data_IF_424783125487
#
_entry.id   IF_424783125487
#
_cell.length_a   1.000
_cell.length_b   1.000
_cell.length_c   1.000
_cell.angle_alpha   90.00
_cell.angle_beta   90.00
_cell.angle_gamma   90.00
#
_symmetry.space_group_name_H-M   'P 1'
#
loop_
_entity.id
_entity.type
_entity.pdbx_description
1 polymer ?
#
# COMPACT_ATOMS: atom_id res chain seq x y z
N UNK A 1 24.68 -7.18 22.35
CA UNK A 1 23.75 -6.50 21.86
C UNK A 1 22.78 -7.57 22.19
N UNK A 2 21.12 -7.75 22.13
CA UNK A 2 20.65 -8.39 21.72
C UNK A 2 19.90 -8.18 20.17
N UNK A 3 19.77 -9.93 20.14
CA UNK A 3 19.54 -10.01 18.57
C UNK A 3 17.94 -9.73 18.27
N UNK A 4 17.80 -8.36 17.63
CA UNK A 4 16.83 -8.42 17.18
C UNK A 4 15.66 -8.95 16.35
N UNK A 5 16.12 -10.46 15.85
CA UNK A 5 15.53 -11.24 15.31
C UNK A 5 15.12 -12.49 15.62
N UNK A 6 14.56 -12.46 16.92
CA UNK A 6 14.08 -13.45 17.68
C UNK A 6 13.80 -13.06 19.13
N UNK A 7 13.02 -13.14 19.73
CA UNK A 7 12.89 -13.80 20.73
C UNK A 7 12.95 -14.47 21.50
N UNK A 8 13.78 -15.20 22.51
CA UNK A 8 14.42 -15.86 23.39
C UNK A 8 13.95 -16.03 24.95
N UNK A 9 13.53 -16.72 25.71
CA UNK A 9 13.22 -17.77 26.96
C UNK A 9 13.65 -18.30 27.27
N UNK A 10 14.49 -18.14 28.62
CA UNK A 10 14.65 -19.45 29.05
C UNK A 10 14.37 -19.59 30.42
N UNK A 11 14.08 -20.35 31.18
CA UNK A 11 13.21 -21.18 32.62
C UNK A 11 14.40 -22.59 32.52
N UNK A 12 14.67 -22.14 33.72
CA UNK A 12 14.85 -21.16 35.02
C UNK A 12 16.12 -20.27 34.16
N UNK A 13 16.10 -19.02 34.71
CA UNK A 13 16.88 -17.90 34.15
C UNK A 13 18.36 -18.28 35.23
N UNK A 14 18.04 -18.34 36.32
CA UNK A 14 18.75 -18.58 37.70
C UNK A 14 18.74 -19.74 38.16
N UNK A 15 20.14 -20.46 38.70
CA UNK A 15 19.46 -21.73 39.75
C UNK A 15 20.83 -21.77 40.08
N UNK A 16 20.89 -21.71 41.54
CA UNK A 16 21.65 -22.72 42.60
C UNK A 16 21.78 -23.95 42.52
N UNK A 17 22.78 -24.43 41.98
CA UNK A 17 23.68 -26.03 42.05
C UNK A 17 24.01 -26.48 43.22
N UNK A 18 23.57 -27.81 43.72
CA UNK A 18 24.58 -28.18 44.56
C UNK A 18 25.46 -29.39 43.85
N UNK A 19 26.35 -29.70 44.43
CA UNK A 19 27.15 -30.48 44.65
C UNK A 19 26.47 -31.91 43.98
N UNK A 20 26.55 -32.76 42.83
CA UNK A 20 26.32 -34.10 41.86
C UNK A 20 24.68 -33.46 41.46
N UNK A 21 24.03 -32.60 41.63
CA UNK A 21 23.11 -31.87 41.64
C UNK A 21 23.09 -31.25 39.53
N UNK A 22 22.01 -31.95 38.72
CA UNK A 22 21.66 -31.43 37.23
C UNK A 22 20.25 -30.31 37.31
N UNK A 23 20.63 -29.29 36.31
CA UNK A 23 19.13 -28.54 36.14
C UNK A 23 18.74 -29.31 34.47
N UNK A 24 17.77 -29.07 34.35
CA UNK A 24 17.14 -29.13 33.21
C UNK A 24 17.10 -27.49 33.11
N UNK A 25 17.18 -26.87 31.82
CA UNK A 25 16.49 -25.72 31.46
C UNK A 25 15.23 -25.89 29.87
N UNK A 26 14.77 -25.05 29.60
CA UNK A 26 14.30 -24.65 28.70
C UNK A 26 14.04 -23.92 28.15
N UNK A 27 15.11 -24.22 26.82
CA UNK A 27 14.69 -22.78 25.85
C UNK A 27 14.20 -22.01 24.94
N UNK A 28 12.98 -21.51 24.45
CA UNK A 28 12.42 -21.10 23.66
C UNK A 28 12.50 -19.94 22.86
N UNK A 29 12.65 -20.24 21.57
CA UNK A 29 13.33 -18.83 20.75
C UNK A 29 11.74 -19.00 19.78
N UNK A 30 11.89 -17.61 19.26
CA UNK A 30 10.56 -16.98 18.12
C UNK A 30 11.28 -16.25 17.08
N UNK A 31 11.40 -16.87 15.93
CA UNK A 31 12.18 -16.14 14.86
C UNK A 31 10.69 -14.90 14.61
N UNK A 32 11.64 -13.70 14.29
CA UNK A 32 10.45 -12.42 13.85
C UNK A 32 10.43 -12.46 12.36
N UNK A 33 11.49 -12.77 12.06
CA UNK A 33 11.36 -12.61 10.44
C UNK A 33 11.90 -13.78 10.05
N UNK A 34 12.27 -13.98 8.63
CA UNK A 34 12.54 -14.73 7.82
C UNK A 34 14.04 -14.31 7.77
N UNK A 35 15.11 -15.25 8.09
CA UNK A 35 16.53 -15.07 8.15
C UNK A 35 17.58 -16.71 8.88
N UNK A 36 18.82 -16.14 8.52
CA UNK A 36 19.81 -17.49 8.76
C UNK A 36 20.01 -16.51 10.11
N UNK A 37 20.07 -17.62 10.92
CA UNK A 37 20.63 -17.12 12.92
C UNK A 37 22.14 -18.48 13.00
N UNK A 38 23.15 -17.63 12.87
CA UNK A 38 24.46 -17.96 14.05
C UNK A 38 24.41 -17.44 14.89
N UNK A 39 24.13 -17.83 15.91
CA UNK A 39 24.71 -17.05 17.08
C UNK A 39 25.22 -18.29 18.42
N UNK A 40 24.76 -17.08 19.72
CA UNK A 40 25.61 -18.59 20.93
C UNK A 40 24.79 -18.00 22.13
N UNK A 41 24.16 -19.10 22.63
CA UNK A 41 23.39 -18.90 24.41
C UNK A 41 25.00 -19.14 25.20
N UNK A 42 24.93 -18.00 26.28
CA UNK A 42 26.24 -17.88 26.45
C UNK A 42 25.70 -18.17 28.47
N UNK A 43 26.13 -19.00 28.84
CA UNK A 43 26.12 -19.32 30.40
C UNK A 43 27.18 -19.05 31.28
N UNK A 44 26.45 -18.09 32.47
CA UNK A 44 27.46 -17.81 33.20
C UNK A 44 27.59 -18.59 34.23
N UNK A 45 28.21 -19.15 34.98
CA UNK A 45 28.38 -20.24 36.61
C UNK A 45 29.13 -19.32 37.03
N UNK A 46 28.83 -18.86 38.46
CA UNK A 46 30.21 -18.72 39.89
C UNK A 46 30.09 -19.88 40.77
N UNK A 47 31.42 -19.90 41.02
CA UNK A 47 31.94 -20.98 42.07
C UNK A 47 31.91 -20.16 43.14
N UNK A 48 30.97 -19.77 44.30
CA UNK A 48 30.83 -19.32 45.37
C UNK A 48 31.78 -19.71 46.65
N UNK A 49 32.40 -20.94 46.28
CA UNK A 49 33.70 -21.30 47.62
C UNK A 49 35.25 -20.93 46.95
N UNK A 50 35.31 -20.99 45.21
CA UNK A 50 36.33 -20.52 45.07
C UNK A 50 36.71 -19.27 44.83
N UNK A 51 35.46 -18.61 44.37
CA UNK A 51 35.25 -17.08 44.20
C UNK A 51 35.57 -16.92 42.87
N UNK A 52 35.12 -17.93 41.38
CA UNK A 52 35.59 -18.16 40.82
C UNK A 52 34.62 -18.09 39.54
N UNK A 53 34.65 -17.09 38.25
CA UNK A 53 33.40 -16.97 37.12
C UNK A 53 33.76 -17.57 36.25
N UNK A 54 32.91 -18.92 35.78
CA UNK A 54 33.33 -19.64 34.19
C UNK A 54 32.33 -19.35 33.47
N UNK A 55 32.40 -19.26 31.73
CA UNK A 55 31.62 -19.45 30.94
C UNK A 55 31.79 -20.06 30.29
N UNK A 56 30.01 -20.82 30.06
CA UNK A 56 30.47 -21.77 28.42
C UNK A 56 29.43 -21.42 27.64
N UNK A 57 29.17 -21.89 26.51
CA UNK A 57 28.16 -21.20 25.36
C UNK A 57 27.74 -22.36 24.47
N UNK A 58 26.04 -22.30 24.19
CA UNK A 58 25.61 -23.28 23.11
C UNK A 58 25.76 -22.72 21.98
N UNK A 59 26.01 -23.05 20.78
CA UNK A 59 26.15 -22.76 19.51
C UNK A 59 24.18 -22.80 19.50
N UNK A 60 24.05 -21.77 18.59
CA UNK A 60 22.66 -21.68 17.69
C UNK A 60 22.72 -21.79 16.42
N UNK A 61 22.38 -22.50 15.66
CA UNK A 61 22.29 -22.45 14.24
C UNK A 61 20.94 -23.01 13.65
N UNK A 62 20.19 -21.56 13.42
CA UNK A 62 18.94 -22.13 12.32
C UNK A 62 18.57 -21.53 11.34
N UNK A 63 17.52 -22.03 10.60
CA UNK A 63 17.53 -21.11 9.22
C UNK A 63 15.92 -21.12 9.17
N UNK A 64 15.03 -20.26 9.03
CA UNK A 64 13.43 -20.02 9.27
C UNK A 64 12.99 -20.32 7.81
N UNK A 65 11.43 -20.62 7.85
CA UNK A 65 10.82 -21.31 6.90
C UNK A 65 10.90 -19.45 6.18
N UNK A 66 10.67 -19.22 4.66
CA UNK A 66 10.99 -18.04 3.90
C UNK A 66 9.38 -17.58 4.13
N UNK A 67 9.05 -16.54 4.73
CA UNK A 67 7.56 -15.59 4.33
C UNK A 67 7.80 -14.04 4.10
N UNK A 68 6.90 -13.73 4.34
CA UNK A 68 6.96 -12.66 3.71
C UNK A 68 7.30 -11.52 5.06
N UNK A 69 7.63 -11.83 6.05
CA UNK A 69 8.32 -11.31 6.91
C UNK A 69 9.33 -10.99 6.71
N UNK A 70 10.21 -10.23 6.30
CA UNK A 70 11.43 -10.27 5.86
C UNK A 70 12.67 -9.45 7.13
N UNK A 71 13.74 -9.62 6.56
CA UNK A 71 14.94 -9.43 7.35
C UNK A 71 15.32 -8.15 7.07
N UNK A 72 15.38 -7.11 7.62
CA UNK A 72 15.70 -5.70 7.84
C UNK A 72 16.87 -5.40 7.40
N UNK A 73 18.52 -6.27 7.23
CA UNK A 73 19.40 -6.55 6.88
C UNK A 73 19.68 -7.04 6.15
N UNK A 74 18.42 -7.67 5.08
CA UNK A 74 18.49 -7.80 3.66
C UNK A 74 18.30 -6.40 2.91
N UNK A 75 17.74 -5.65 3.66
CA UNK A 75 17.52 -4.39 2.76
C UNK A 75 18.52 -3.44 2.76
N UNK A 76 18.85 -3.04 1.11
CA UNK A 76 20.20 -2.04 1.15
C UNK A 76 18.89 -0.28 0.01
N UNK A 77 19.74 0.31 1.13
CA UNK A 77 18.74 1.65 0.96
C UNK A 77 19.74 2.13 0.15
N UNK A 78 18.96 3.15 -1.20
CA UNK A 78 19.53 3.82 -1.95
C UNK A 78 19.43 5.43 -2.11
N UNK A 79 18.57 5.88 -2.51
CA UNK A 79 17.74 7.08 -2.39
C UNK A 79 16.17 7.52 -2.01
N UNK A 80 16.12 8.16 -1.34
CA UNK A 80 14.85 8.68 -0.65
C UNK A 80 13.91 9.18 -1.97
N UNK A 81 12.98 8.76 -2.04
CA UNK A 81 12.00 8.91 -3.30
C UNK A 81 11.00 9.89 -2.76
N UNK A 82 10.65 9.93 -1.33
CA UNK A 82 9.32 10.76 -0.57
C UNK A 82 9.38 10.51 0.51
N UNK A 83 8.50 11.97 1.20
CA UNK A 83 7.55 11.52 2.51
C UNK A 83 6.54 12.11 2.82
N UNK A 84 5.75 11.67 3.31
CA UNK A 84 4.08 11.92 3.45
C UNK A 84 3.96 11.56 5.16
N UNK A 85 2.59 11.55 5.48
CA UNK A 85 2.13 11.11 6.40
C UNK A 85 1.79 9.72 6.90
N UNK A 86 2.64 8.99 5.71
CA UNK A 86 2.17 7.63 6.11
C UNK A 86 3.91 7.33 6.39
N UNK A 87 4.81 7.74 6.76
CA UNK A 87 5.96 7.86 6.55
C UNK A 87 7.21 8.11 5.66
N UNK A 88 8.46 7.15 5.42
CA UNK A 88 9.12 7.91 4.46
C UNK A 88 9.42 6.81 3.56
N UNK A 89 9.62 6.95 1.88
CA UNK A 89 9.75 6.59 0.77
C UNK A 89 11.01 6.26 0.45
N UNK A 90 11.79 5.00 0.31
CA UNK A 90 13.19 5.11 -0.41
C UNK A 90 13.57 4.08 -1.61
N UNK A 91 13.80 4.14 -2.31
CA UNK A 91 14.36 3.28 -3.42
C UNK A 91 15.73 2.56 -2.47
N UNK A 92 15.51 1.09 -2.58
CA UNK A 92 16.15 0.17 -2.62
C UNK A 92 16.93 -1.14 -3.12
N UNK A 93 17.06 -1.91 -2.97
CA UNK A 93 17.41 -3.16 -3.11
C UNK A 93 16.60 -4.15 -2.32
N UNK A 94 16.39 -5.26 -3.06
CA UNK A 94 15.94 -6.72 -1.81
C UNK A 94 16.23 -7.59 -2.99
N UNK A 95 17.04 -8.56 -2.87
CA UNK A 95 17.27 -10.17 -3.03
C UNK A 95 17.64 -9.96 -4.88
N UNK A 96 18.05 -8.76 -5.00
CA UNK A 96 18.41 -8.31 -6.33
C UNK A 96 17.57 -7.79 -7.52
N UNK A 97 15.85 -7.46 -6.56
CA UNK A 97 15.44 -6.68 -6.81
C UNK A 97 15.35 -5.26 -6.48
N UNK A 98 15.16 -4.23 -7.45
CA UNK A 98 14.75 -2.36 -7.35
C UNK A 98 13.23 -2.63 -6.53
N UNK A 99 13.72 -2.09 -5.52
CA UNK A 99 12.10 -1.94 -4.46
C UNK A 99 12.00 -0.98 -3.95
N UNK A 100 10.75 0.27 -4.11
CA UNK A 100 10.09 0.69 -2.91
C UNK A 100 10.51 0.69 -1.15
N UNK A 101 10.72 1.11 -0.14
CA UNK A 101 10.93 0.42 0.60
C UNK A 101 10.04 1.65 1.75
N UNK A 102 9.17 1.18 2.20
CA UNK A 102 8.13 2.32 2.87
C UNK A 102 8.67 2.35 4.07
N UNK A 103 9.32 3.42 4.53
CA UNK A 103 9.68 3.37 6.13
C UNK A 103 8.44 3.89 7.36
N UNK A 104 7.83 3.64 8.22
CA UNK A 104 7.29 3.81 8.64
C UNK A 104 8.34 4.83 10.34
N UNK A 105 7.57 5.88 10.58
CA UNK A 105 8.30 6.36 11.42
C UNK A 105 8.09 6.51 12.84
N UNK A 106 8.86 6.16 14.00
CA UNK A 106 8.59 6.32 15.23
C UNK A 106 7.40 7.09 15.65
N UNK A 107 7.61 8.51 15.22
CA UNK A 107 6.85 9.34 16.08
C UNK A 107 5.42 8.69 15.88
N UNK A 108 5.31 8.27 14.99
CA UNK A 108 3.67 7.59 13.99
C UNK A 108 3.42 6.13 14.83
N UNK A 109 4.13 5.71 15.65
CA UNK A 109 4.02 4.47 15.88
C UNK A 109 3.35 3.98 17.27
N UNK A 110 1.95 4.21 16.94
CA UNK A 110 1.21 4.18 18.46
C UNK A 110 0.38 2.30 18.14
N UNK A 111 -0.20 2.03 18.90
CA UNK A 111 -0.59 0.57 18.78
C UNK A 111 -1.70 0.81 17.48
N UNK A 112 -2.63 1.47 17.22
CA UNK A 112 -3.32 1.54 15.85
C UNK A 112 -3.08 1.68 15.03
N UNK A 113 -1.44 2.52 14.47
CA UNK A 113 -1.25 2.85 13.17
C UNK A 113 -0.14 1.10 13.09
N UNK A 114 -0.01 0.30 14.16
CA UNK A 114 0.79 -0.51 13.77
C UNK A 114 -0.24 -1.64 13.50
N UNK A 115 -1.78 -1.89 14.08
CA UNK A 115 -2.58 -2.90 14.01
C UNK A 115 -2.98 -1.95 12.66
N UNK A 116 -3.16 -0.85 11.99
CA UNK A 116 -3.66 -0.39 10.30
C UNK A 116 -2.41 -1.07 9.41
N UNK A 117 -1.27 -1.29 9.72
CA UNK A 117 0.16 -1.60 9.08
C UNK A 117 -0.21 -2.80 9.03
N UNK A 118 -0.07 -4.09 9.90
CA UNK A 118 0.15 -5.15 10.02
C UNK A 118 -1.78 -5.23 8.58
N UNK A 119 -2.77 -4.74 8.97
CA UNK A 119 -3.52 -5.00 8.15
C UNK A 119 -3.19 -4.47 6.74
N UNK A 120 -2.95 -3.65 6.16
CA UNK A 120 -1.99 -3.20 4.83
C UNK A 120 -1.40 -4.89 4.85
N UNK A 121 -0.20 -4.38 5.38
CA UNK A 121 0.33 -5.71 5.07
C UNK A 121 -0.18 -7.24 4.46
N UNK A 122 -1.29 -7.95 5.27
CA UNK A 122 -2.48 -8.46 4.87
C UNK A 122 -2.94 -8.91 3.87
N UNK A 123 -3.42 -7.69 3.68
CA UNK A 123 -3.88 -7.50 2.38
C UNK A 123 -3.11 -7.62 1.06
N UNK A 124 -1.96 -6.99 1.03
CA UNK A 124 -1.06 -7.10 0.25
C UNK A 124 -0.53 -8.20 -0.01
N UNK A 125 -0.18 -9.17 1.00
CA UNK A 125 0.03 -10.45 0.81
C UNK A 125 -0.82 -11.16 0.39
N UNK A 126 -2.31 -11.34 0.09
CA UNK A 126 -3.13 -11.87 -0.66
C UNK A 126 -3.14 -11.65 -2.06
N UNK A 127 -2.78 -10.50 -2.25
CA UNK A 127 -3.18 -9.53 -3.97
C UNK A 127 -1.81 -10.43 -4.89
N UNK A 128 -2.66 -11.17 -5.91
CA UNK A 128 -2.21 -11.66 -6.85
C UNK A 128 -2.71 -11.04 -7.93
N UNK A 129 -2.26 -10.33 -8.75
CA UNK A 129 -2.74 -9.18 -9.64
C UNK A 129 -1.67 -8.68 -10.64
N UNK A 130 -1.40 -8.36 -11.62
CA UNK A 130 -0.52 -7.96 -12.32
C UNK A 130 -0.77 -6.08 -12.60
N UNK A 131 -1.98 -6.17 -12.37
CA UNK A 131 -2.29 -4.62 -12.11
C UNK A 131 -1.98 -3.53 -10.68
N UNK A 132 -1.79 -4.34 -9.75
CA UNK A 132 -1.23 -4.32 -8.61
C UNK A 132 0.19 -4.26 -8.36
N UNK A 133 0.89 -3.20 -7.56
CA UNK A 133 1.94 -3.16 -6.68
C UNK A 133 2.68 -4.39 -6.24
N UNK A 134 3.53 -5.55 -6.80
CA UNK A 134 3.90 -6.23 -6.33
C UNK A 134 4.51 -6.36 -4.98
N UNK A 135 4.08 -6.69 -3.96
CA UNK A 135 4.59 -6.80 -2.46
C UNK A 135 5.61 -8.03 -2.48
N UNK A 136 6.88 -7.64 -1.80
CA UNK A 136 7.72 -8.24 -1.75
C UNK A 136 7.67 -8.93 -0.01
N UNK A 137 7.60 -7.85 0.90
CA UNK A 137 7.76 -8.19 2.21
C UNK A 137 7.37 -7.02 2.71
N UNK A 138 7.18 -7.25 4.64
CA UNK A 138 6.95 -6.12 5.59
C UNK A 138 8.22 -6.36 6.38
N UNK A 139 8.86 -5.86 7.16
CA UNK A 139 9.73 -5.78 8.83
C UNK A 139 9.26 -5.14 9.55
N UNK A 140 9.11 -5.93 10.83
CA UNK A 140 7.65 -5.57 11.88
C UNK A 140 9.37 -5.14 13.06
N UNK A 141 10.26 -5.30 12.63
CA UNK A 141 11.24 -5.15 13.90
C UNK A 141 10.94 -3.50 14.54
N UNK A 142 11.12 -3.54 15.61
CA UNK A 142 10.76 -2.15 16.52
C UNK A 142 11.86 -1.39 15.66
N UNK A 143 11.19 0.14 15.53
CA UNK A 143 12.18 1.16 15.24
C UNK A 143 12.92 0.93 13.28
N UNK A 144 12.58 -0.02 12.86
CA UNK A 144 12.92 -0.70 11.52
C UNK A 144 11.46 -1.05 11.07
N UNK A 145 10.21 -1.04 11.34
CA UNK A 145 8.98 -1.08 10.55
C UNK A 145 9.03 -0.69 9.02
N UNK A 146 9.42 -1.45 8.43
CA UNK A 146 8.63 -0.78 6.74
C UNK A 146 8.21 -2.04 6.23
N UNK A 147 8.08 -1.42 4.93
CA UNK A 147 7.05 -2.16 3.94
C UNK A 147 7.88 -2.10 2.29
N UNK A 148 8.12 -3.30 1.73
CA UNK A 148 8.90 -3.03 0.46
C UNK A 148 7.98 -3.60 -0.61
N UNK A 149 7.46 -3.09 -1.77
CA UNK A 149 7.12 -3.58 -2.89
C UNK A 149 7.81 -3.25 -3.98
N UNK A 150 7.35 -3.41 -5.41
CA UNK A 150 8.36 -3.16 -6.35
C UNK A 150 8.56 -2.10 -7.03
N UNK A 151 9.65 -1.58 -7.27
CA UNK A 151 9.49 0.26 -7.71
C UNK A 151 9.44 0.58 -8.88
N UNK A 152 8.04 1.70 -9.11
CA UNK A 152 7.92 2.22 -10.14
C UNK A 152 8.76 3.08 -10.56
N UNK A 153 9.41 3.08 -11.63
CA UNK A 153 10.84 3.79 -11.99
C UNK A 153 10.15 5.35 -12.29
N UNK A 154 8.88 5.70 -12.50
CA UNK A 154 8.48 6.58 -13.37
C UNK A 154 7.04 7.46 -12.51
N UNK A 155 7.29 6.80 -11.34
CA UNK A 155 6.52 7.27 -10.10
C UNK A 155 5.27 7.36 -10.38
N UNK A 156 4.49 7.95 -9.47
CA UNK A 156 2.93 8.77 -9.75
C UNK A 156 2.49 9.00 -11.09
N UNK A 157 1.50 9.01 -11.61
CA UNK A 157 0.65 9.30 -12.80
C UNK A 157 0.38 10.69 -12.03
N UNK A 158 -0.11 11.33 -11.65
CA UNK A 158 -0.16 12.40 -10.94
C UNK A 158 0.60 14.06 -11.64
N UNK A 159 1.61 13.60 -11.46
CA UNK A 159 3.43 14.18 -11.68
C UNK A 159 3.76 14.40 -12.43
N UNK A 160 3.11 13.14 -13.66
CA UNK A 160 3.08 13.43 -15.26
C UNK A 160 2.13 14.77 -15.76
N UNK A 161 1.25 14.41 -15.16
CA UNK A 161 -0.28 14.81 -15.31
C UNK A 161 -0.30 16.50 -15.19
N UNK A 162 0.40 16.87 -13.69
CA UNK A 162 0.58 17.91 -13.15
C UNK A 162 1.88 18.51 -14.20
N UNK A 163 3.39 18.49 -14.65
CA UNK A 163 3.83 18.31 -15.23
C UNK A 163 3.87 18.90 -16.79
N UNK A 164 3.24 18.28 -17.62
CA UNK A 164 2.45 18.36 -18.48
C UNK A 164 3.47 17.74 -19.73
N UNK A 165 3.42 16.49 -18.92
CA UNK A 165 4.64 15.78 -19.74
C UNK A 165 3.99 15.05 -21.03
N UNK A 166 4.41 15.20 -22.22
CA UNK A 166 4.45 14.26 -23.72
C UNK A 166 3.89 12.69 -23.13
N UNK A 167 2.31 12.60 -23.42
CA UNK A 167 2.17 10.77 -23.81
C UNK A 167 1.15 10.74 -24.55
N UNK A 168 1.17 9.62 -25.52
CA UNK A 168 0.10 9.61 -26.75
C UNK A 168 -0.98 9.22 -26.26
N UNK A 169 -2.53 9.25 -26.90
CA UNK A 169 -3.59 9.14 -26.74
C UNK A 169 -3.91 7.96 -26.40
N UNK A 170 -3.13 6.79 -26.62
CA UNK A 170 -3.22 5.40 -26.95
C UNK A 170 -2.91 5.21 -25.73
N UNK A 171 -1.73 5.51 -25.00
CA UNK A 171 -1.03 5.02 -23.81
C UNK A 171 -1.62 5.67 -22.67
N UNK A 172 -2.31 7.06 -22.53
CA UNK A 172 -3.89 7.60 -21.66
C UNK A 172 -4.58 6.13 -21.61
N UNK A 173 -5.19 5.99 -22.84
CA UNK A 173 -6.48 4.69 -22.63
C UNK A 173 -5.94 3.41 -21.97
N UNK A 174 -4.77 3.10 -22.15
CA UNK A 174 -3.70 1.95 -21.36
C UNK A 174 -3.76 1.95 -20.24
N UNK A 175 -3.62 3.58 -19.50
CA UNK A 175 -3.49 3.74 -18.05
C UNK A 175 -5.11 3.43 -17.48
N UNK A 176 -5.91 4.08 -18.05
CA UNK A 176 -7.14 3.72 -17.67
C UNK A 176 -7.71 2.54 -17.69
N UNK A 177 -7.17 1.40 -18.63
CA UNK A 177 -7.38 0.45 -18.73
C UNK A 177 -6.46 -0.71 -17.86
N UNK A 178 -5.43 -0.35 -17.43
CA UNK A 178 -4.94 -0.90 -16.72
C UNK A 178 -5.17 -0.71 -14.70
N UNK A 179 -5.71 0.46 -14.93
CA UNK A 179 -6.22 0.95 -13.30
C UNK A 179 -7.54 0.31 -13.24
N UNK A 180 -9.13 0.08 -14.35
CA UNK A 180 -10.01 -0.74 -14.35
C UNK A 180 -9.79 -1.81 -13.78
N UNK A 181 -8.90 -2.55 -14.63
CA UNK A 181 -8.46 -4.12 -14.08
C UNK A 181 -7.86 -4.29 -12.66
N UNK A 182 -7.27 -3.18 -12.19
CA UNK A 182 -6.60 -3.85 -10.84
C UNK A 182 -7.93 -3.00 -9.59
N UNK A 183 -8.82 -2.39 -10.17
CA UNK A 183 -10.10 -1.63 -9.52
C UNK A 183 -11.29 -3.37 -9.36
N UNK A 184 -11.39 -3.47 -10.73
CA UNK A 184 -12.12 -4.92 -10.95
C UNK A 184 -11.89 -5.89 -10.11
N UNK A 185 -10.13 -6.22 -10.00
CA UNK A 185 -9.57 -7.42 -9.12
C UNK A 185 -10.10 -6.92 -7.76
N UNK A 186 -10.24 -6.26 -7.12
CA UNK A 186 -10.10 -6.01 -5.60
C UNK A 186 -12.01 -5.69 -5.42
N UNK A 187 -12.35 -5.31 -6.50
CA UNK A 187 -14.21 -5.26 -6.40
C UNK A 187 -14.56 -6.98 -6.10
N UNK A 188 -14.32 -7.73 -7.18
CA UNK A 188 -14.46 -9.00 -7.15
C UNK A 188 -13.81 -9.64 -5.76
N UNK A 189 -12.79 -9.37 -5.53
CA UNK A 189 -12.48 -9.78 -3.63
C UNK A 189 -13.16 -9.25 -2.78
N UNK A 190 -14.51 -8.47 -3.04
CA UNK A 190 -14.89 -7.67 -2.09
C UNK A 190 -14.10 -7.01 -1.06
N UNK A 191 -13.12 -5.73 -2.05
CA UNK A 191 -12.46 -5.17 -1.43
C UNK A 191 -12.29 -4.09 -1.85
N UNK A 192 -12.69 -2.81 -1.10
CA UNK A 192 -12.70 -1.34 -1.64
C UNK A 192 -11.15 -0.48 -1.45
N UNK A 193 -10.98 0.14 -2.63
CA UNK A 193 -9.47 0.95 -2.13
C UNK A 193 -9.66 1.91 -1.33
N UNK A 194 -10.54 2.82 -1.74
CA UNK A 194 -11.02 4.06 -1.14
C UNK A 194 -10.22 5.21 -0.98
N UNK A 195 -9.13 5.53 -2.14
CA UNK A 195 -8.20 6.53 -2.42
C UNK A 195 -8.18 6.36 -3.91
N UNK A 196 -8.55 5.76 -4.69
CA UNK A 196 -8.21 5.88 -6.21
C UNK A 196 -7.93 7.20 -6.76
N UNK A 197 -7.15 7.59 -7.30
CA UNK A 197 -6.09 8.72 -7.83
C UNK A 197 -5.17 8.94 -8.53
N UNK A 198 -4.80 9.59 -9.62
CA UNK A 198 -3.72 9.42 -10.27
C UNK A 198 -2.15 9.75 -9.29
N UNK A 199 -2.11 10.28 -7.75
CA UNK A 199 -1.19 9.51 -6.98
C UNK A 199 -0.83 8.28 -6.71
N UNK A 200 -2.05 7.63 -6.56
CA UNK A 200 -2.48 5.73 -6.09
C UNK A 200 -2.07 4.91 -7.45
N UNK A 201 -1.45 5.67 -8.68
CA UNK A 201 -1.31 4.96 -10.22
C UNK A 201 -0.03 5.12 -10.28
N UNK A 202 0.89 4.11 -10.30
CA UNK A 202 2.03 4.01 -10.48
C UNK A 202 2.81 3.72 -12.15
N UNK A 203 3.49 4.36 -12.76
CA UNK A 203 4.19 3.78 -13.93
C UNK A 203 5.15 3.09 -13.44
N UNK A 204 5.16 2.30 -14.55
CA UNK A 204 6.07 0.95 -15.20
C UNK A 204 6.51 1.31 -16.56
N UNK A 205 5.53 1.38 -17.07
CA UNK A 205 6.33 1.54 -18.53
C UNK A 205 5.68 2.50 -19.66
N UNK A 206 6.09 3.29 -20.48
CA UNK A 206 5.95 4.41 -21.21
C UNK A 206 5.57 3.36 -22.78
N UNK A 207 6.09 1.92 -22.95
CA UNK A 207 6.19 1.33 -24.13
C UNK A 207 4.66 0.71 -24.28
N UNK A 208 4.13 0.85 -26.11
CA UNK A 208 2.85 1.23 -25.44
C UNK A 208 2.53 -0.64 -25.97
N UNK A 209 3.63 -1.50 -26.07
CA UNK A 209 3.83 -2.60 -26.73
C UNK A 209 3.17 -3.52 -24.85
N UNK A 210 3.78 -3.33 -24.06
CA UNK A 210 3.79 -3.89 -22.65
C UNK A 210 2.39 -4.41 -22.32
N UNK A 211 2.61 -5.36 -21.89
CA UNK A 211 0.77 -6.01 -20.93
C UNK A 211 0.71 -5.24 -20.19
N UNK A 212 1.12 -4.66 -18.77
CA UNK A 212 1.12 -3.71 -18.04
C UNK A 212 1.70 -2.09 -18.18
N UNK A 213 1.47 -1.29 -18.51
CA UNK A 213 2.04 0.13 -18.43
C UNK A 213 2.12 1.02 -16.65
N UNK A 214 0.93 0.86 -16.19
CA UNK A 214 0.27 1.15 -14.42
C UNK A 214 -0.19 -0.48 -13.81
N UNK A 215 0.06 0.43 -12.53
CA UNK A 215 -0.01 -0.94 -11.36
C UNK A 215 -0.53 0.32 -9.91
N UNK A 216 -1.62 -0.15 -9.97
CA UNK A 216 -2.53 0.64 -8.56
C UNK A 216 -1.57 0.50 -6.92
N UNK A 217 -1.56 0.82 -6.13
CA UNK A 217 -0.24 0.93 -5.20
C UNK A 217 -1.42 1.93 -3.69
N UNK A 218 -0.81 1.78 -2.77
CA UNK A 218 -1.33 2.48 -1.39
C UNK A 218 -2.55 1.88 -1.22
N UNK A 219 -2.70 1.06 -0.33
CA UNK A 219 -3.49 -0.14 0.53
C UNK A 219 -3.96 0.65 1.73
N UNK A 220 -3.57 1.29 2.32
CA UNK A 220 -3.27 1.65 3.71
C UNK A 220 -4.71 2.16 4.21
N UNK A 221 -5.54 2.77 3.34
CA UNK A 221 -6.96 2.87 3.28
C UNK A 221 -8.00 2.45 2.70
N UNK A 222 -7.50 0.57 2.36
CA UNK A 222 -7.93 -0.02 1.73
C UNK A 222 -9.06 -0.91 2.97
N UNK A 223 -10.00 -1.64 2.49
CA UNK A 223 -10.65 -2.35 3.81
C UNK A 223 -11.38 -3.52 2.70
N UNK A 224 -11.90 -4.11 3.23
CA UNK A 224 -13.08 -5.36 3.28
C UNK A 224 -14.33 -5.33 3.38
N UNK A 225 -15.24 -4.87 2.37
CA UNK A 225 -16.69 -4.74 2.52
C UNK A 225 -17.16 -5.52 4.03
N UNK A 226 -17.17 -7.09 4.01
CA UNK A 226 -17.54 -7.40 5.31
C UNK A 226 -17.52 -7.11 6.50
N UNK A 227 -16.08 -6.31 6.59
CA UNK A 227 -15.54 -5.69 7.95
C UNK A 227 -16.25 -4.17 8.15
N UNK A 228 -16.21 -3.33 7.11
CA UNK A 228 -17.32 -2.04 7.57
C UNK A 228 -18.47 -2.52 7.55
N UNK A 229 -19.27 -3.17 7.04
CA UNK A 229 -20.71 -3.58 7.58
C UNK A 229 -21.00 -3.75 9.10
N UNK A 230 -19.63 -4.48 10.07
CA UNK A 230 -19.82 -4.67 11.11
C UNK A 230 -19.46 -3.31 11.88
N UNK A 231 -17.61 -2.76 11.49
CA UNK A 231 -17.61 -1.59 12.63
C UNK A 231 -17.86 -0.12 11.48
N UNK A 232 -19.11 0.38 11.90
CA UNK A 232 -19.39 2.03 10.93
C UNK A 232 -18.82 2.94 11.89
N UNK A 233 -17.07 2.77 11.77
CA UNK A 233 -16.16 4.29 12.20
C UNK A 233 -16.34 5.17 10.95
N UNK A 234 -17.61 6.52 10.99
CA UNK A 234 -17.06 7.48 9.70
C UNK A 234 -15.49 8.21 10.53
N UNK A 235 -14.82 7.80 10.07
CA UNK A 235 -13.28 7.85 10.10
C UNK A 235 -13.35 9.11 9.16
N UNK A 236 -12.94 10.59 10.21
CA UNK A 236 -13.30 11.71 9.64
C UNK A 236 -11.17 11.79 9.09
N UNK A 237 -11.80 11.96 7.61
CA UNK A 237 -10.65 12.08 6.95
C UNK A 237 -9.65 11.33 5.67
N UNK A 238 -10.67 10.04 5.50
CA UNK A 238 -10.28 9.09 4.87
C UNK A 238 -10.88 9.60 2.77
N UNK A 239 -9.78 9.69 2.33
CA UNK A 239 -9.60 10.03 0.95
C UNK A 239 -9.53 11.15 0.71
N UNK A 240 -9.05 11.34 -0.69
CA UNK A 240 -8.41 13.19 -1.17
C UNK A 240 -9.95 13.53 -1.06
N UNK A 241 -10.22 14.76 -0.78
CA UNK A 241 -12.03 15.37 -0.93
C UNK A 241 -12.37 15.40 -2.67
N UNK A 242 -11.20 16.05 -3.27
CA UNK A 242 -11.19 15.74 -4.93
C UNK A 242 -11.68 15.14 -5.43
N UNK A 243 -11.95 13.73 -5.02
CA UNK A 243 -11.83 12.37 -5.72
C UNK A 243 -13.28 11.36 -5.15
N UNK A 244 -13.80 12.37 -3.46
CA UNK A 244 -14.38 11.43 -3.03
C UNK A 244 -15.63 11.43 -3.92
N UNK A 245 -16.86 10.56 -3.48
CA UNK A 245 -18.10 10.28 -4.24
C UNK A 245 -18.95 11.35 -3.18
N UNK A 246 -20.55 12.01 -4.00
CA UNK A 246 -21.26 12.13 -3.16
C UNK A 246 -21.93 11.89 -1.51
N UNK A 247 -22.31 10.49 -1.77
CA UNK A 247 -22.42 10.01 -0.48
C UNK A 247 -21.00 9.81 0.24
N UNK A 248 -19.98 9.82 0.16
CA UNK A 248 -19.22 9.66 0.66
C UNK A 248 -18.54 11.35 1.58
N UNK A 249 -18.93 12.10 0.78
CA UNK A 249 -18.58 13.44 1.39
C UNK A 249 -19.52 13.68 2.57
N UNK A 250 -21.04 13.15 2.15
CA UNK A 250 -22.03 13.11 2.94
C UNK A 250 -22.43 12.41 4.06
N UNK A 251 -20.89 11.60 4.28
CA UNK A 251 -21.35 10.80 5.53
C UNK A 251 -22.19 9.55 5.41
N UNK A 252 -22.55 8.80 4.26
CA UNK A 252 -23.35 8.18 4.55
C UNK A 252 -22.99 6.63 3.97
N UNK A 253 -23.72 5.66 4.29
CA UNK A 253 -23.01 4.00 3.60
C UNK A 253 -22.46 4.03 2.34
N UNK A 254 -21.32 3.84 1.93
CA UNK A 254 -21.01 3.63 0.49
C UNK A 254 -20.42 1.99 0.15
N UNK A 255 -20.48 1.77 -0.82
CA UNK A 255 -20.11 0.52 -1.61
C UNK A 255 -18.98 0.68 -2.37
N UNK A 256 -18.16 -0.51 -3.40
CA UNK A 256 -17.36 -0.60 -4.25
C UNK A 256 -17.83 0.61 -5.53
N UNK A 257 -19.16 1.20 -5.39
CA UNK A 257 -19.05 2.51 -6.66
C UNK A 257 -18.94 3.30 -5.93
N UNK A 258 -18.32 3.67 -4.90
CA UNK A 258 -17.33 4.81 -4.50
C UNK A 258 -16.16 4.81 -5.33
N UNK A 259 -15.29 3.40 -5.02
CA UNK A 259 -14.12 3.56 -6.39
C UNK A 259 -14.30 3.95 -7.37
N UNK A 260 -15.24 3.50 -7.65
CA UNK A 260 -15.99 3.89 -9.43
C UNK A 260 -16.10 5.28 -9.59
N UNK A 261 -16.42 6.12 -9.09
CA UNK A 261 -17.07 7.49 -9.00
C UNK A 261 -15.23 8.33 -8.75
N UNK A 262 -14.56 7.63 -8.05
CA UNK A 262 -12.83 8.26 -7.77
C UNK A 262 -12.48 8.16 -9.05
N UNK A 263 -12.98 6.70 -9.96
CA UNK A 263 -12.08 6.22 -10.91
C UNK A 263 -12.53 7.31 -12.31
N UNK A 264 -13.86 7.28 -12.09
CA UNK A 264 -14.59 8.30 -13.04
C UNK A 264 -13.80 9.45 -13.18
N UNK A 265 -13.61 10.32 -12.31
CA UNK A 265 -12.31 11.71 -11.99
C UNK A 265 -10.96 11.07 -11.74
N UNK A 266 -10.55 10.32 -12.12
CA UNK A 266 -9.14 9.64 -12.30
C UNK A 266 -8.98 9.89 -14.00
N UNK A 267 -9.80 9.13 -14.92
CA UNK A 267 -10.11 9.07 -16.11
C UNK A 267 -10.36 10.63 -16.91
N UNK A 268 -10.87 11.14 -16.18
CA UNK A 268 -11.07 13.05 -16.85
C UNK A 268 -10.00 13.61 -16.51
N UNK A 269 -8.90 13.15 -15.74
CA UNK A 269 -7.26 13.82 -15.71
C UNK A 269 -7.10 12.85 -16.88
N UNK A 270 -7.01 12.01 -16.27
CA UNK A 270 -5.66 11.18 -17.41
C UNK A 270 -6.01 11.62 -19.33
N UNK A 271 -7.42 11.01 -19.41
CA UNK A 271 -7.85 11.56 -20.57
C UNK A 271 -7.67 13.08 -21.40
N UNK A 272 -7.33 13.69 -20.25
CA UNK A 272 -8.10 15.50 -20.57
C UNK A 272 -6.26 15.81 -20.29
N UNK A 273 -5.56 14.63 -19.71
CA UNK A 273 -4.03 15.26 -18.91
C UNK A 273 -4.37 16.83 -18.35
N UNK A 274 -4.96 16.95 -17.69
CA UNK A 274 -5.53 18.49 -16.94
C UNK A 274 -5.94 17.94 -15.40
N UNK A 275 -5.80 18.76 -14.62
CA UNK A 275 -6.23 18.44 -13.24
C UNK A 275 -7.62 18.53 -13.58
N UNK A 276 -8.29 18.03 -12.49
CA UNK A 276 -9.92 17.67 -12.68
C UNK A 276 -10.59 19.06 -12.18
N UNK A 277 -9.97 19.16 -10.94
CA UNK A 277 -10.12 20.79 -10.45
C UNK A 277 -9.25 21.58 -9.95
N UNK A 278 -8.48 22.31 -10.82
CA UNK A 278 -7.46 23.10 -11.10
C UNK A 278 -7.66 24.54 -9.75
N UNK A 279 -7.13 24.57 -9.26
CA UNK A 279 -7.09 25.77 -8.13
C UNK A 279 -6.68 27.29 -9.06
N UNK A 280 -6.42 27.53 -10.29
CA UNK A 280 -6.67 28.74 -11.26
C UNK A 280 -7.86 28.98 -11.62
N UNK A 281 -8.88 28.07 -11.52
CA UNK A 281 -10.23 27.88 -11.63
C UNK A 281 -10.88 28.69 -9.98
N UNK A 282 -11.21 29.78 -10.25
CA UNK A 282 -11.92 30.63 -8.83
C UNK A 282 -12.88 30.15 -8.54
N UNK A 283 -13.77 28.69 -9.33
CA UNK A 283 -15.05 28.17 -8.52
C UNK A 283 -14.17 27.06 -7.64
N UNK A 284 -13.04 26.73 -7.89
CA UNK A 284 -12.28 25.43 -7.19
C UNK A 284 -11.44 25.78 -6.14
N UNK A 285 -10.59 26.70 -5.38
CA UNK A 285 -9.25 27.32 -5.09
C UNK A 285 -9.43 26.90 -3.65
N UNK A 286 -10.54 26.23 -2.63
CA UNK A 286 -11.20 25.72 -1.93
C UNK A 286 -11.26 24.18 -2.26
N UNK A 287 -10.62 22.81 -1.25
CA UNK A 287 -11.28 21.76 -1.53
C UNK A 287 -12.87 21.68 -1.17
N UNK A 288 -13.69 22.50 0.45
CA UNK A 288 -14.67 22.96 0.07
C UNK A 288 -15.74 22.67 -0.85
N UNK A 289 -15.20 23.83 -1.66
CA UNK A 289 -16.32 23.98 -3.15
C UNK A 289 -16.16 23.26 -3.96
N UNK A 290 -15.69 22.55 -3.91
CA UNK A 290 -15.14 20.90 -4.81
C UNK A 290 -16.61 19.74 -4.21
N UNK A 291 -16.99 19.76 -2.71
CA UNK A 291 -17.66 18.68 -1.92
C UNK A 291 -18.89 19.32 -2.22
N UNK A 292 -19.24 21.35 -1.94
CA UNK A 292 -20.27 21.60 -2.84
C UNK A 292 -21.07 21.47 -3.63
N UNK A 293 -19.88 22.02 -4.51
CA UNK A 293 -20.47 21.85 -6.84
C UNK A 293 -20.57 20.08 -6.44
N UNK A 294 -20.05 18.94 -6.14
CA UNK A 294 -20.57 17.46 -6.36
C UNK A 294 -21.55 16.97 -5.54
N UNK A 295 -21.78 17.56 -4.50
CA UNK A 295 -23.19 17.56 -3.47
C UNK A 295 -24.31 18.04 -4.26
N UNK A 296 -24.57 19.58 -4.58
CA UNK A 296 -25.50 20.08 -5.17
C UNK A 296 -25.81 18.79 -7.02
N UNK A 297 -24.88 18.01 -7.11
CA UNK A 297 -25.19 17.21 -8.41
C UNK A 297 -24.54 17.92 -9.55
N UNK A 298 -23.39 18.78 -9.50
CA UNK A 298 -23.15 19.39 -10.64
C UNK A 298 -21.40 18.46 -10.91
N UNK A 299 -21.43 18.28 -12.49
CA UNK A 299 -20.35 17.50 -12.31
C UNK A 299 -19.33 18.45 -13.63
N UNK A 300 -18.17 17.95 -14.02
CA UNK A 300 -17.17 18.79 -14.75
C UNK A 300 -18.08 18.52 -16.17
N UNK A 301 -17.46 19.58 -17.00
CA UNK A 301 -17.73 19.83 -18.83
C UNK A 301 -17.06 19.37 -19.14
N UNK A 302 -17.35 18.76 -20.51
CA UNK A 302 -16.35 17.98 -21.51
C UNK A 302 -15.54 18.87 -22.01
N UNK A 303 -14.19 18.64 -21.39
CA UNK A 303 -13.02 18.85 -22.57
C UNK A 303 -13.01 18.90 -23.70
N UNK A 304 -12.71 20.56 -24.46
CA UNK A 304 -12.72 20.47 -25.92
C UNK A 304 -12.41 19.26 -26.91
N UNK A 305 -11.11 18.81 -26.37
CA UNK A 305 -10.32 17.56 -26.99
C UNK A 305 -11.16 16.85 -27.05
N UNK A 306 -11.27 16.26 -25.82
CA UNK A 306 -11.99 15.10 -25.35
C UNK A 306 -13.26 14.41 -26.23
N UNK A 307 -13.10 13.38 -27.03
CA UNK A 307 -14.41 12.38 -27.85
C UNK A 307 -15.08 12.67 -26.87
N UNK A 308 -16.83 12.40 -27.49
CA UNK A 308 -17.88 12.17 -26.91
C UNK A 308 -17.70 10.30 -26.40
N UNK A 309 -17.91 9.67 -26.94
CA UNK A 309 -17.03 8.40 -26.21
C UNK A 309 -16.44 8.35 -25.08
N UNK A 310 -15.18 8.92 -24.97
CA UNK A 310 -14.48 8.97 -23.68
C UNK A 310 -15.36 9.12 -22.86
N UNK A 311 -15.80 10.68 -22.91
CA UNK A 311 -16.35 11.52 -21.91
C UNK A 311 -17.93 10.65 -21.26
N UNK A 312 -18.39 9.78 -22.48
CA UNK A 312 -19.39 8.85 -21.99
C UNK A 312 -18.81 8.22 -20.67
N UNK A 313 -17.98 7.34 -21.12
CA UNK A 313 -17.12 6.83 -19.84
C UNK A 313 -16.94 7.22 -18.45
N UNK A 314 -16.64 8.66 -18.31
CA UNK A 314 -16.44 9.45 -17.36
C UNK A 314 -17.78 9.73 -16.34
N UNK A 315 -18.60 9.85 -17.91
CA UNK A 315 -20.04 10.38 -17.22
C UNK A 315 -20.78 9.17 -16.60
N UNK A 316 -20.51 7.71 -17.15
CA UNK A 316 -21.25 6.82 -15.96
C UNK A 316 -20.31 6.05 -15.04
N UNK A 317 -19.45 6.59 -15.01
CA UNK A 317 -18.36 6.14 -13.61
C UNK A 317 -19.47 7.56 -12.23
N UNK A 318 -19.53 8.70 -12.95
CA UNK A 318 -19.48 9.49 -11.79
C UNK A 318 -20.95 10.31 -11.39
N UNK A 319 -22.17 9.02 -12.05
CA UNK A 319 -23.22 9.28 -11.65
C UNK A 319 -23.68 9.56 -9.86
N UNK A 320 -24.80 10.63 -10.25
CA UNK A 320 -25.49 11.21 -8.79
C UNK A 320 -25.57 10.01 -7.59
N UNK A 321 -26.36 8.83 -8.39
CA UNK A 321 -26.94 7.54 -7.53
C UNK A 321 -25.84 7.03 -8.04
N UNK A 322 -25.54 6.19 -7.08
CA UNK A 322 -24.02 5.26 -6.71
C UNK A 322 -24.71 3.82 -7.50
N UNK A 323 -25.94 3.58 -7.80
CA UNK A 323 -26.37 2.26 -7.75
C UNK A 323 -26.44 2.64 -9.61
N UNK A 324 -26.63 3.77 -10.68
CA UNK A 324 -26.56 3.95 -11.75
C UNK A 324 -25.08 4.15 -12.21
N UNK A 325 -24.24 3.80 -11.13
CA UNK A 325 -23.10 3.76 -11.95
C UNK A 325 -22.16 2.75 -12.57
N UNK A 326 -21.62 2.53 -13.61
CA UNK A 326 -20.59 1.63 -14.30
C UNK A 326 -20.44 0.82 -13.18
N UNK A 327 -20.35 -1.13 -13.45
CA UNK A 327 -19.26 -1.63 -12.74
C UNK A 327 -17.88 -1.34 -13.51
N UNK A 328 -16.47 -1.69 -12.81
CA UNK A 328 -15.79 -1.68 -13.54
C UNK A 328 -15.11 -2.35 -14.72
N UNK A 329 -15.80 -3.86 -14.97
CA UNK A 329 -15.70 -4.62 -15.77
C UNK A 329 -16.36 -4.13 -17.42
N UNK A 330 -17.72 -2.96 -16.51
CA UNK A 330 -18.28 -2.57 -17.90
C UNK A 330 -17.47 -1.39 -18.63
N UNK A 331 -16.44 -0.72 -17.31
CA UNK A 331 -15.34 0.35 -17.73
C UNK A 331 -14.21 -0.40 -18.82
N UNK A 332 -13.93 -1.16 -18.75
CA UNK A 332 -12.93 -2.40 -19.13
C UNK A 332 -13.16 -2.45 -20.43
N UNK A 333 -14.09 -2.90 -21.07
CA UNK A 333 -14.92 -3.28 -21.88
C UNK A 333 -15.49 -2.07 -22.96
N UNK A 334 -15.98 -1.15 -22.17
CA UNK A 334 -15.38 0.38 -23.18
C UNK A 334 -13.95 0.55 -23.50
N UNK A 335 -13.35 0.77 -22.89
CA UNK A 335 -12.02 0.98 -22.60
C UNK A 335 -11.21 0.15 -23.92
N UNK A 336 -11.44 -1.21 -24.02
CA UNK A 336 -10.71 -2.09 -24.96
C UNK A 336 -11.41 -1.94 -26.23
N UNK A 337 -12.19 -1.51 -26.36
CA UNK A 337 -13.01 -0.91 -27.51
C UNK A 337 -12.59 0.15 -28.37
N UNK A 338 -12.13 0.69 -26.92
CA UNK A 338 -11.08 2.09 -27.84
C UNK A 338 -9.64 1.92 -28.54
N UNK A 339 -9.58 0.78 -27.74
CA UNK A 339 -7.55 0.56 -28.37
C UNK A 339 -7.84 -0.29 -29.19
N UNK A 340 -8.93 -1.07 -29.79
CA UNK A 340 -9.08 -1.39 -31.20
C UNK A 340 -9.05 -0.52 -32.44
N UNK A 341 -9.84 0.44 -32.15
CA UNK A 341 -10.30 1.49 -33.31
C UNK A 341 -9.24 2.73 -33.28
N UNK A 342 -7.81 2.73 -32.64
CA UNK A 342 -6.62 3.43 -32.89
C UNK A 342 -5.82 2.67 -33.47
#
# INVERSE_FOLDING_TARGET
MENEKYEFTIEPEVVVLRSQEVVVFKAEITPLCSTQIDDKIIFHSYDIKKDVMTEFSIGLEFITEQTNIIDYDELIFDKKLGEGGFGIVYKGIFRENEVAIKVLKDTEMTENSMEEFKVEVDMLDKFRCEYIVQFYGACFIPTKTCMVTEYAKYGSLHKWIKNKKKVSHYLKIKFCLDAAKAIEYLHSNGILHRDIKPDNMLVFSFAEQVGVNLKLTDFGSARSINRLMTNMTFTKGIGTPVYMAPEVLQQQRYKTTADIYSFGISIYEILSWEEAYPTSDPRFVYPWRIAEFVINGKRLEKPTKLPDIEYRIITDCWKGKSDDRIRACDAISRLEKLLIKN
#
